data_IF_126409145978
#
_entry.id   IF_126409145978
#
_cell.length_a   1.000
_cell.length_b   1.000
_cell.length_c   1.000
_cell.angle_alpha   90.00
_cell.angle_beta   90.00
_cell.angle_gamma   90.00
#
_symmetry.space_group_name_H-M   'P 1'
#
loop_
_entity.id
_entity.type
_entity.pdbx_description
1 polymer ?
#
# COMPACT_ATOMS: atom_id res chain seq x y z
N UNK A 1 4.68 15.45 -1.99
CA UNK A 1 5.63 15.06 -2.99
C UNK A 1 5.93 16.00 -4.05
N UNK A 2 4.94 16.48 -4.75
CA UNK A 2 5.78 17.40 -6.12
C UNK A 2 6.49 18.69 -5.20
N UNK A 3 5.70 19.06 -4.41
CA UNK A 3 6.90 20.45 -3.64
C UNK A 3 7.78 19.75 -3.17
N UNK A 4 8.10 18.96 -2.43
CA UNK A 4 9.53 18.56 -1.80
C UNK A 4 10.61 18.05 -3.44
N UNK A 5 10.05 17.77 -4.37
CA UNK A 5 10.68 17.26 -5.78
C UNK A 5 11.20 18.49 -6.13
N UNK A 6 10.44 19.67 -5.98
CA UNK A 6 10.57 21.54 -6.65
C UNK A 6 11.86 21.78 -5.85
N UNK A 7 11.70 21.39 -4.67
CA UNK A 7 12.83 21.96 -3.85
C UNK A 7 14.06 21.32 -3.29
N UNK A 8 13.87 19.93 -3.63
CA UNK A 8 14.96 18.99 -3.41
C UNK A 8 14.94 18.29 -3.95
N UNK A 9 15.21 18.03 -4.96
CA UNK A 9 15.17 16.92 -6.54
C UNK A 9 15.97 15.45 -5.37
N UNK A 10 16.98 15.75 -5.73
CA UNK A 10 17.87 14.98 -4.52
C UNK A 10 17.44 14.24 -3.41
N UNK A 11 16.56 14.67 -3.01
CA UNK A 11 16.16 14.24 -1.70
C UNK A 11 17.00 13.99 -0.37
N UNK A 12 18.11 14.65 -0.22
CA UNK A 12 18.99 15.29 0.55
C UNK A 12 18.92 15.94 1.55
N UNK A 13 17.47 16.76 2.05
CA UNK A 13 17.14 17.43 2.96
C UNK A 13 16.96 19.12 2.42
N UNK A 14 17.15 19.11 0.99
CA UNK A 14 17.72 20.36 -0.03
C UNK A 14 16.11 21.01 0.53
N UNK A 15 15.10 20.76 1.05
CA UNK A 15 13.90 21.40 0.77
C UNK A 15 14.02 22.93 2.11
N UNK A 16 13.45 24.14 1.68
CA UNK A 16 13.17 24.85 2.59
C UNK A 16 12.20 24.52 4.07
N UNK A 17 12.07 24.87 5.19
CA UNK A 17 11.85 24.56 6.26
C UNK A 17 9.90 24.45 5.66
N UNK A 18 9.03 25.67 5.04
CA UNK A 18 8.00 26.00 5.06
C UNK A 18 7.62 25.06 4.16
N UNK A 19 8.14 24.03 3.34
CA UNK A 19 7.79 22.84 2.43
C UNK A 19 8.15 21.77 3.55
N UNK A 20 8.40 21.41 4.30
CA UNK A 20 7.73 20.52 5.43
C UNK A 20 7.01 20.98 6.51
N UNK A 21 6.58 21.96 6.83
CA UNK A 21 5.61 22.58 7.49
C UNK A 21 4.22 22.28 6.63
N UNK A 22 4.37 23.51 5.11
CA UNK A 22 3.12 22.82 4.44
C UNK A 22 2.79 21.33 4.49
N UNK A 23 3.86 20.51 4.37
CA UNK A 23 3.44 18.91 4.40
C UNK A 23 2.84 18.31 5.05
N UNK A 24 3.33 18.60 6.08
CA UNK A 24 3.21 18.16 7.59
C UNK A 24 1.22 18.26 7.38
N UNK A 25 0.92 19.71 7.56
CA UNK A 25 -0.66 20.41 7.19
C UNK A 25 -0.97 19.75 6.47
N UNK A 26 -0.72 19.36 5.42
CA UNK A 26 -1.31 18.73 4.16
C UNK A 26 -1.42 16.93 4.30
N UNK A 27 -0.46 16.44 4.72
CA UNK A 27 -0.68 14.49 5.54
C UNK A 27 -1.95 14.88 6.69
N UNK A 28 -1.84 16.00 7.45
CA UNK A 28 -2.90 15.78 8.89
C UNK A 28 -4.03 16.68 8.19
N UNK A 29 -4.21 17.03 6.64
CA UNK A 29 -5.14 17.20 6.29
C UNK A 29 -5.87 15.91 5.84
N UNK A 30 -5.29 15.54 4.86
CA UNK A 30 -5.33 14.24 4.29
C UNK A 30 -5.72 13.08 5.42
N UNK A 31 -5.12 12.69 6.31
CA UNK A 31 -5.69 12.13 7.60
C UNK A 31 -6.80 12.21 8.18
N UNK A 32 -7.14 13.56 8.13
CA UNK A 32 -8.20 13.69 8.83
C UNK A 32 -9.57 13.83 7.86
N UNK A 33 -9.24 14.35 6.72
CA UNK A 33 -10.54 14.19 5.66
C UNK A 33 -10.64 12.30 5.38
N UNK A 34 -10.23 11.64 5.43
CA UNK A 34 -9.76 10.44 5.31
C UNK A 34 -10.51 10.00 6.20
N UNK A 35 -9.61 9.75 7.52
CA UNK A 35 -10.96 9.19 8.90
C UNK A 35 -12.52 10.16 8.82
N UNK A 36 -12.56 10.97 7.84
CA UNK A 36 -14.17 11.37 8.07
C UNK A 36 -14.99 10.78 7.27
N UNK A 37 -14.99 10.57 6.38
CA UNK A 37 -15.49 10.05 4.67
C UNK A 37 -16.23 8.83 5.04
N UNK A 38 -15.83 7.80 6.13
CA UNK A 38 -16.37 6.71 6.95
C UNK A 38 -17.40 7.00 7.73
N UNK A 39 -16.79 7.83 8.77
CA UNK A 39 -18.06 8.26 9.73
C UNK A 39 -19.35 9.25 9.47
N UNK A 40 -18.65 10.02 8.18
CA UNK A 40 -19.80 10.92 7.52
C UNK A 40 -21.03 9.77 6.83
N UNK A 41 -20.66 9.27 5.89
CA UNK A 41 -21.05 7.96 5.40
C UNK A 41 -21.96 6.57 6.09
N UNK A 42 -21.21 6.59 7.87
CA UNK A 42 -22.62 5.99 8.65
C UNK A 42 -23.60 7.02 8.68
N UNK A 43 -23.35 7.92 8.85
CA UNK A 43 -24.25 8.99 9.56
C UNK A 43 -25.25 9.52 8.70
N UNK A 44 -24.94 9.81 7.20
CA UNK A 44 -25.75 9.55 6.00
C UNK A 44 -26.46 8.89 5.18
N UNK A 45 -25.93 7.36 5.93
CA UNK A 45 -26.48 6.47 5.41
C UNK A 45 -26.41 6.03 4.22
N UNK A 46 -25.12 6.51 3.79
CA UNK A 46 -24.93 6.96 2.52
C UNK A 46 -23.19 5.62 2.29
N UNK A 47 -22.93 5.02 3.16
CA UNK A 47 -21.81 4.04 2.89
C UNK A 47 -21.92 3.22 1.67
N UNK A 48 -20.75 2.51 1.19
CA UNK A 48 -21.23 1.86 -0.17
C UNK A 48 -19.60 1.09 0.03
N UNK A 49 -19.68 0.11 -1.22
CA UNK A 49 -18.47 -0.74 -1.25
C UNK A 49 -17.62 -0.01 -2.35
N UNK A 50 -18.65 0.81 -3.18
CA UNK A 50 -17.73 1.68 -4.04
C UNK A 50 -16.85 3.17 -2.93
N UNK A 51 -17.24 3.92 -1.70
CA UNK A 51 -17.09 4.13 -0.98
C UNK A 51 -15.47 4.06 -0.10
N UNK A 52 -15.74 2.29 -0.14
CA UNK A 52 -14.53 1.91 0.22
C UNK A 52 -13.26 1.40 -0.51
N UNK A 53 -13.86 1.21 -2.06
CA UNK A 53 -12.90 0.81 -2.83
C UNK A 53 -12.07 2.08 -3.23
N UNK A 54 -12.80 2.98 -3.33
CA UNK A 54 -12.26 4.68 -3.50
C UNK A 54 -10.98 5.09 -2.53
N UNK A 55 -11.36 5.36 -1.33
CA UNK A 55 -10.74 5.28 0.06
C UNK A 55 -9.68 4.55 -0.22
N UNK A 56 -9.69 3.12 0.34
CA UNK A 56 -8.15 2.66 0.41
C UNK A 56 -7.91 2.40 -1.59
N UNK A 57 -8.40 2.94 -1.87
CA UNK A 57 -7.30 2.71 -3.74
C UNK A 57 -6.70 4.26 -3.64
N UNK A 58 -7.15 5.53 -2.91
CA UNK A 58 -6.43 6.78 -2.98
C UNK A 58 -5.27 6.54 -2.05
N UNK A 59 -5.45 5.75 -0.51
CA UNK A 59 -4.46 5.19 -0.14
C UNK A 59 -3.47 4.44 0.12
N UNK A 60 -3.34 3.86 -1.42
CA UNK A 60 -2.86 2.96 -1.72
C UNK A 60 -1.30 3.82 -2.55
N UNK A 61 -2.45 4.71 -3.11
CA UNK A 61 -1.49 5.57 -4.12
C UNK A 61 -0.75 6.47 -2.70
N UNK A 62 -1.11 7.12 -1.86
CA UNK A 62 -0.88 8.46 -1.29
C UNK A 62 0.36 7.82 -0.28
N UNK A 63 0.17 6.63 0.23
CA UNK A 63 1.51 5.48 1.06
C UNK A 63 2.75 6.22 0.07
N UNK A 64 3.23 5.63 -0.85
CA UNK A 64 4.40 5.80 -1.25
C UNK A 64 4.51 7.22 -1.25
N UNK A 65 3.74 8.42 -1.63
CA UNK A 65 3.72 10.24 -2.00
C UNK A 65 4.12 10.16 -0.41
N UNK A 66 3.66 9.83 0.90
CA UNK A 66 4.05 10.16 2.24
C UNK A 66 5.71 9.46 2.41
N UNK A 67 6.25 8.63 1.82
CA UNK A 67 7.39 7.97 1.93
C UNK A 67 8.18 8.37 1.89
N UNK A 68 8.19 8.77 0.23
CA UNK A 68 8.65 9.85 -0.80
C UNK A 68 9.05 10.93 -0.01
N UNK A 69 7.99 11.95 0.90
CA UNK A 69 8.42 13.06 1.14
C UNK A 69 9.37 12.46 2.28
N UNK A 70 9.33 11.48 3.02
CA UNK A 70 9.80 11.97 4.28
C UNK A 70 11.29 11.13 3.68
N UNK A 71 11.85 10.83 3.01
CA UNK A 71 13.35 10.65 2.04
C UNK A 71 14.12 11.63 2.79
N UNK A 72 13.40 12.63 1.83
CA UNK A 72 13.97 13.80 2.06
C UNK A 72 13.96 15.07 3.59
N UNK A 73 12.99 14.50 3.90
CA UNK A 73 12.57 15.22 5.37
C UNK A 73 14.09 14.19 6.62
N UNK A 74 14.67 12.94 5.98
CA UNK A 74 15.19 12.34 6.95
C UNK A 74 16.31 12.66 6.29
N UNK A 75 16.35 13.22 5.02
CA UNK A 75 17.96 13.46 4.75
C UNK A 75 18.86 11.40 4.30
N UNK A 76 17.79 10.88 3.83
CA UNK A 76 18.08 9.52 3.30
C UNK A 76 18.86 9.58 2.31
N UNK A 77 18.62 10.16 0.83
CA UNK A 77 18.52 10.40 -0.12
C UNK A 77 17.59 8.98 -1.13
N UNK A 78 17.50 9.19 -2.32
CA UNK A 78 16.70 8.05 -2.82
C UNK A 78 17.50 6.96 -3.49
N UNK A 79 18.80 6.84 -3.38
CA UNK A 79 19.72 6.01 -3.59
C UNK A 79 20.32 5.27 -2.21
N UNK A 80 19.55 5.73 -0.77
CA UNK A 80 19.66 4.71 0.03
C UNK A 80 18.65 3.82 0.00
N UNK A 81 18.99 2.73 0.38
CA UNK A 81 18.21 1.42 0.98
C UNK A 81 17.31 1.65 1.77
N UNK A 82 17.26 2.50 2.57
CA UNK A 82 16.32 2.21 3.95
C UNK A 82 14.90 3.09 3.81
N UNK A 83 14.29 3.76 2.59
CA UNK A 83 13.38 4.13 1.77
C UNK A 83 12.75 2.97 1.23
N UNK A 84 13.40 2.31 0.10
CA UNK A 84 12.91 0.90 -0.24
C UNK A 84 12.44 0.18 0.20
N UNK A 85 13.01 -0.21 1.47
CA UNK A 85 13.01 -1.45 2.56
C UNK A 85 11.18 -1.08 3.35
N UNK A 86 11.37 0.28 3.45
CA UNK A 86 10.23 0.95 4.30
C UNK A 86 9.03 1.26 3.12
N UNK A 87 8.98 1.57 1.98
CA UNK A 87 8.27 1.61 1.07
C UNK A 87 7.48 0.43 0.39
N UNK A 88 8.59 -0.76 0.71
CA UNK A 88 7.83 -2.24 0.03
C UNK A 88 7.28 -2.58 1.41
N UNK A 89 7.80 -2.60 2.35
CA UNK A 89 7.55 -2.73 3.93
C UNK A 89 5.73 -2.39 4.06
N UNK A 90 5.72 -1.40 3.84
CA UNK A 90 4.44 -0.67 3.87
C UNK A 90 3.05 -0.83 3.03
N UNK A 91 3.46 -1.42 2.24
CA UNK A 91 2.87 -1.55 1.00
C UNK A 91 2.70 -3.10 1.24
N UNK A 92 3.65 -3.93 1.80
CA UNK A 92 3.23 -5.63 2.35
C UNK A 92 2.18 -5.45 3.77
N UNK A 93 2.35 -4.66 4.40
CA UNK A 93 1.42 -4.63 5.58
C UNK A 93 -0.18 -3.90 5.25
N UNK A 94 -0.09 -2.87 4.32
CA UNK A 94 -1.15 -2.75 3.44
C UNK A 94 -2.04 -3.29 3.11
N UNK A 95 -1.25 -4.44 2.20
CA UNK A 95 -1.73 -5.98 1.07
C UNK A 95 -2.35 -6.68 2.33
N UNK A 96 -1.28 -7.33 3.07
CA UNK A 96 -1.96 -8.23 4.55
C UNK A 96 -3.00 -7.87 5.17
N UNK A 97 -3.56 -6.47 5.44
CA UNK A 97 -4.49 -6.31 5.87
C UNK A 97 -5.95 -6.23 4.94
N UNK A 98 -5.52 -5.74 3.88
CA UNK A 98 -6.73 -5.91 3.24
C UNK A 98 -7.10 -7.55 2.75
N UNK A 99 -6.22 -8.54 2.38
CA UNK A 99 -6.07 -9.53 2.54
C UNK A 99 -6.97 -10.53 3.64
N UNK A 100 -6.66 -10.36 4.60
CA UNK A 100 -7.32 -10.32 5.97
C UNK A 100 -8.54 -9.89 6.17
N UNK A 101 -8.65 -9.06 5.54
CA UNK A 101 -10.17 -8.07 5.36
C UNK A 101 -11.00 -9.12 4.41
N UNK A 102 -10.27 -8.95 3.42
CA UNK A 102 -11.08 -10.32 2.57
C UNK A 102 -11.88 -11.42 2.91
N UNK A 103 -10.44 -12.20 3.53
CA UNK A 103 -10.82 -13.67 4.03
C UNK A 103 -11.69 -13.44 5.58
N UNK A 104 -12.14 -12.83 6.30
CA UNK A 104 -12.41 -12.51 7.69
C UNK A 104 -13.38 -11.69 7.69
N UNK A 105 -14.00 -10.73 6.40
CA UNK A 105 -15.13 -9.67 6.93
C UNK A 105 -14.73 -8.51 8.16
N UNK A 106 -13.38 -8.53 9.12
CA UNK A 106 -12.97 -7.85 9.86
C UNK A 106 -11.80 -7.20 9.30
N UNK A 107 -11.64 -5.88 9.75
CA UNK A 107 -10.30 -5.17 9.28
C UNK A 107 -9.86 -5.19 11.24
N UNK A 108 -8.42 -5.27 10.76
CA UNK A 108 -7.64 -5.75 12.23
C UNK A 108 -7.28 -4.17 12.62
N UNK A 109 -7.61 -4.16 13.73
CA UNK A 109 -6.39 -2.31 14.19
C UNK A 109 -5.22 -3.23 15.40
N UNK A 110 -4.27 -2.69 14.93
CA UNK A 110 -3.42 -2.78 15.15
C UNK A 110 -2.84 -1.85 16.48
N UNK A 111 -1.90 -2.18 17.51
CA UNK A 111 -1.83 -0.80 18.52
C UNK A 111 -1.37 0.00 18.53
N UNK A 112 -0.42 0.00 16.73
CA UNK A 112 -0.13 1.26 15.92
C UNK A 112 -0.48 1.35 14.92
N UNK A 113 -1.55 1.85 15.05
CA UNK A 113 -2.08 1.73 13.48
C UNK A 113 -1.18 3.13 12.22
N UNK A 114 -2.10 2.69 11.51
CA UNK A 114 -1.93 3.76 9.93
C UNK A 114 -2.38 5.28 10.64
N UNK A 115 -3.03 5.66 11.50
CA UNK A 115 -3.20 6.83 12.19
C UNK A 115 -2.06 7.42 12.77
N UNK A 116 -1.53 7.08 14.05
CA UNK A 116 -0.74 7.08 14.62
C UNK A 116 0.82 7.12 13.94
N UNK A 117 1.15 6.09 12.81
CA UNK A 117 2.05 6.08 12.29
C UNK A 117 2.26 7.83 11.44
N UNK A 118 0.87 8.03 10.85
CA UNK A 118 0.51 9.78 9.90
C UNK A 118 0.88 10.45 11.02
N UNK A 119 0.59 10.52 12.15
CA UNK A 119 0.57 11.98 13.42
C UNK A 119 2.55 11.43 13.64
N UNK A 120 2.90 10.83 13.56
CA UNK A 120 4.43 10.55 14.27
C UNK A 120 5.21 11.45 12.92
N UNK A 121 4.81 10.70 11.63
CA UNK A 121 5.64 11.29 10.61
C UNK A 121 5.27 12.59 10.81
N UNK A 122 3.64 13.82 10.86
CA UNK A 122 3.49 14.55 10.80
C UNK A 122 4.39 15.49 11.94
N UNK A 123 4.39 14.83 13.06
CA UNK A 123 5.30 16.04 14.38
C UNK A 123 6.56 16.06 13.44
N UNK A 124 7.54 14.67 12.70
CA UNK A 124 8.89 14.38 12.52
C UNK A 124 9.04 15.74 11.36
N UNK A 125 8.21 15.79 10.02
CA UNK A 125 7.75 16.85 9.90
C UNK A 125 7.75 18.16 10.16
N UNK A 126 7.16 18.69 11.38
CA UNK A 126 6.83 19.98 11.96
C UNK A 126 8.59 19.77 12.60
N UNK A 127 9.19 19.08 13.16
CA UNK A 127 10.17 19.17 13.76
C UNK A 127 11.42 19.20 13.06
N UNK A 128 11.40 18.82 11.07
CA UNK A 128 12.37 18.96 10.11
C UNK A 128 12.33 20.22 9.89
N UNK A 129 11.06 21.00 9.79
CA UNK A 129 10.56 22.69 9.80
C UNK A 129 11.52 23.30 10.10
N UNK A 130 11.10 23.24 11.73
CA UNK A 130 11.68 24.18 12.85
C UNK A 130 13.55 24.04 12.63
N UNK A 131 13.84 22.89 12.57
CA UNK A 131 15.77 22.31 13.22
C UNK A 131 15.73 21.94 11.97
N UNK A 132 15.91 21.77 10.88
CA UNK A 132 16.38 21.31 9.77
C UNK A 132 16.46 19.24 9.38
N UNK A 133 16.95 19.07 8.26
CA UNK A 133 16.72 17.92 8.18
C UNK A 133 18.08 17.18 9.13
N UNK A 134 18.91 17.84 9.39
CA UNK A 134 20.80 17.89 9.84
C UNK A 134 20.12 17.19 11.49
N UNK A 135 19.43 17.16 12.05
CA UNK A 135 19.30 16.96 13.25
C UNK A 135 18.72 15.08 13.34
N UNK A 136 17.93 14.55 11.90
CA UNK A 136 18.23 13.37 11.97
C UNK A 136 19.45 12.80 11.51
N UNK A 137 20.54 13.39 11.05
CA UNK A 137 22.06 12.92 10.87
C UNK A 137 22.75 12.44 11.94
N UNK A 138 22.07 13.60 12.93
CA UNK A 138 22.56 13.19 14.22
C UNK A 138 23.06 11.84 14.80
N UNK A 139 25.02 11.48 15.05
CA UNK A 139 24.94 10.16 15.93
C UNK A 139 24.01 9.42 17.18
N UNK A 140 23.31 8.83 16.74
CA UNK A 140 22.84 7.52 18.28
C UNK A 140 23.86 7.05 19.27
N UNK A 141 23.63 7.02 20.27
CA UNK A 141 24.43 6.16 21.20
C UNK A 141 24.74 4.71 20.62
N UNK A 142 26.16 4.12 21.16
CA UNK A 142 26.53 3.13 20.08
C UNK A 142 25.75 1.98 20.46
N UNK A 143 25.50 1.04 20.13
CA UNK A 143 24.54 0.24 20.11
C UNK A 143 25.34 -1.29 19.75
N UNK A 144 25.56 -2.11 20.67
CA UNK A 144 26.58 -3.27 19.82
C UNK A 144 28.16 -3.22 19.48
N UNK A 145 29.05 -1.52 19.93
CA UNK A 145 29.67 -1.08 19.36
C UNK A 145 29.54 -0.33 17.99
N UNK A 146 28.41 -0.27 17.13
CA UNK A 146 27.97 0.34 15.97
C UNK A 146 27.77 1.80 16.66
N UNK A 147 27.84 2.52 15.91
CA UNK A 147 27.34 4.07 15.54
C UNK A 147 26.20 4.12 14.47
N UNK A 148 25.10 4.66 15.45
CA UNK A 148 23.60 4.82 13.91
C UNK A 148 23.77 6.29 14.00
N UNK A 149 23.08 6.38 12.74
CA UNK A 149 22.28 8.03 12.86
C UNK A 149 21.03 7.70 13.58
N UNK A 150 20.35 9.02 13.98
CA UNK A 150 18.79 8.80 14.27
C UNK A 150 17.85 8.60 12.91
N UNK A 151 18.42 9.20 11.84
CA UNK A 151 17.49 8.76 10.61
C UNK A 151 17.33 6.96 10.73
N UNK A 152 18.28 6.21 10.84
CA UNK A 152 18.66 4.86 10.75
C UNK A 152 18.01 4.24 11.86
N UNK A 153 17.89 4.59 13.42
CA UNK A 153 16.90 4.18 14.24
C UNK A 153 15.56 4.33 13.90
N UNK A 154 15.06 5.59 13.21
CA UNK A 154 13.74 5.46 13.01
C UNK A 154 12.81 4.29 11.92
N UNK A 155 14.21 4.66 11.15
CA UNK A 155 13.40 3.33 10.13
C UNK A 155 13.79 2.21 10.35
N UNK A 156 14.77 2.10 11.38
CA UNK A 156 14.72 0.17 12.03
C UNK A 156 12.88 0.58 12.92
N UNK A 157 12.81 1.16 13.78
CA UNK A 157 11.55 1.01 14.58
C UNK A 157 10.29 0.87 13.48
N UNK A 158 10.01 2.00 12.62
CA UNK A 158 9.14 1.62 11.40
C UNK A 158 9.20 0.07 10.87
N UNK A 159 10.51 -0.16 10.61
CA UNK A 159 10.55 -2.07 9.54
C UNK A 159 10.38 -2.72 10.55
N UNK A 160 10.55 -2.31 12.10
CA UNK A 160 10.16 -3.36 13.10
C UNK A 160 8.59 -3.45 13.07
N UNK A 161 7.72 -2.27 13.26
CA UNK A 161 6.12 -2.02 13.23
C UNK A 161 5.69 -2.75 12.06
N UNK A 162 5.92 -2.30 10.81
CA UNK A 162 5.74 -2.77 9.40
C UNK A 162 5.70 -4.27 9.60
N UNK A 163 6.70 -5.06 10.14
CA UNK A 163 6.49 -6.77 10.15
C UNK A 163 6.02 -7.55 11.05
N UNK A 164 5.38 -5.85 12.69
CA UNK A 164 4.86 -7.04 13.39
C UNK A 164 3.03 -7.31 12.93
N UNK A 165 2.83 -6.15 11.69
CA UNK A 165 1.65 -5.82 11.61
C UNK A 165 1.25 -6.62 10.16
N UNK A 166 2.60 -6.96 9.48
CA UNK A 166 2.57 -8.10 8.49
C UNK A 166 2.06 -9.85 8.95
N UNK A 167 3.43 -9.89 9.91
CA UNK A 167 2.78 -11.13 10.90
C UNK A 167 1.74 -11.66 11.53
N UNK A 168 1.30 -10.52 11.98
CA UNK A 168 -0.12 -10.35 12.62
C UNK A 168 -1.26 -10.60 11.72
N UNK A 169 -1.22 -10.19 10.48
CA UNK A 169 -2.70 -10.25 9.21
C UNK A 169 -2.47 -11.59 8.94
N UNK A 170 -1.42 -12.32 8.76
CA UNK A 170 -0.74 -13.44 7.81
C UNK A 170 -1.37 -14.39 9.28
N UNK A 171 -0.89 -14.17 10.45
CA UNK A 171 -1.12 -15.65 11.66
C UNK A 171 -3.06 -15.05 11.66
N UNK A 172 -2.95 -14.26 11.74
CA UNK A 172 -5.12 -13.95 12.00
C UNK A 172 -5.62 -14.65 10.63
N UNK A 173 -5.01 -14.40 9.71
CA UNK A 173 -5.37 -14.77 8.17
C UNK A 173 -5.52 -16.73 8.37
N UNK A 174 -3.97 -17.04 8.87
CA UNK A 174 -3.91 -18.50 9.32
C UNK A 174 -5.05 -19.30 9.78
N UNK A 175 -5.07 -18.60 10.85
CA UNK A 175 -6.03 -19.05 11.93
C UNK A 175 -7.30 -19.20 11.83
N UNK A 176 -8.25 -18.02 11.33
CA UNK A 176 -9.03 -17.75 10.45
C UNK A 176 -9.44 -19.33 9.38
N UNK A 177 -9.01 -19.54 8.55
CA UNK A 177 -8.66 -20.62 8.00
C UNK A 177 -8.88 -22.00 8.22
N UNK A 178 -7.89 -21.93 9.37
CA UNK A 178 -8.01 -23.31 10.39
C UNK A 178 -9.23 -23.17 11.21
N UNK A 179 -10.52 -23.04 11.34
CA UNK A 179 -11.12 -22.85 12.31
C UNK A 179 -12.55 -22.85 11.29
N UNK A 180 -12.71 -22.42 9.98
CA UNK A 180 -13.39 -22.55 9.00
C UNK A 180 -13.13 -24.20 8.39
N UNK A 181 -12.31 -24.36 7.96
CA UNK A 181 -12.09 -26.04 8.12
C UNK A 181 -12.52 -26.87 9.67
N UNK A 182 -12.03 -26.52 10.74
CA UNK A 182 -13.47 -27.28 11.82
C UNK A 182 -14.50 -27.22 12.26
N UNK A 183 -15.22 -25.90 11.96
CA UNK A 183 -16.42 -25.81 12.14
C UNK A 183 -17.58 -26.84 11.00
N UNK A 184 -17.10 -26.96 10.00
CA UNK A 184 -17.24 -27.62 8.87
C UNK A 184 -17.24 -28.68 8.97
N UNK A 185 -16.38 -29.33 9.62
CA UNK A 185 -15.86 -30.89 10.17
C UNK A 185 -17.32 -31.09 10.95
N UNK A 186 -17.55 -30.18 11.99
CA UNK A 186 -18.14 -30.26 13.36
C UNK A 186 -19.22 -30.78 12.82
N UNK A 187 -20.06 -29.91 12.05
CA UNK A 187 -22.04 -29.49 11.67
C UNK A 187 -21.68 -30.84 10.89
N UNK A 188 -20.97 -31.19 9.93
CA UNK A 188 -20.89 -32.20 8.50
C UNK A 188 -21.15 -33.72 9.54
N UNK A 189 -20.67 -33.94 10.81
CA UNK A 189 -21.28 -35.03 11.52
C UNK A 189 -22.71 -35.30 12.08
N UNK A 190 -23.29 -34.23 11.33
CA UNK A 190 -25.11 -34.05 12.05
C UNK A 190 -25.96 -34.39 10.91
N UNK A 191 -25.57 -34.07 9.69
CA UNK A 191 -26.72 -34.28 8.45
C UNK A 191 -25.97 -35.19 7.12
N UNK A 192 -26.58 -35.98 6.88
CA UNK A 192 -26.24 -36.55 5.35
C UNK A 192 -24.81 -36.33 4.16
N UNK A 193 -23.81 -36.86 5.08
CA UNK A 193 -22.43 -36.18 3.93
C UNK A 193 -22.38 -37.24 3.12
N UNK A 194 -22.11 -36.59 1.94
CA UNK A 194 -21.29 -36.60 0.97
C UNK A 194 -21.15 -35.37 -0.33
N UNK A 195 -22.27 -35.25 -0.84
CA UNK A 195 -22.04 -33.57 -1.37
C UNK A 195 -21.78 -32.66 -0.79
N UNK A 196 -22.29 -32.03 0.57
CA UNK A 196 -22.05 -30.61 1.63
C UNK A 196 -20.76 -30.91 1.83
N UNK A 197 -19.79 -31.73 2.36
CA UNK A 197 -18.60 -31.83 2.70
C UNK A 197 -17.76 -31.59 1.45
N UNK A 198 -17.81 -32.17 0.39
CA UNK A 198 -16.76 -31.68 -0.95
C UNK A 198 -16.87 -30.32 -1.28
N UNK A 199 -18.54 -29.45 -0.84
CA UNK A 199 -18.22 -27.87 -1.43
C UNK A 199 -17.61 -27.08 -0.74
N UNK A 200 -17.76 -27.67 0.73
CA UNK A 200 -17.22 -27.14 1.99
C UNK A 200 -15.61 -27.35 1.87
N UNK A 201 -15.23 -27.94 1.58
CA UNK A 201 -13.50 -28.48 0.91
C UNK A 201 -12.89 -27.89 -0.11
N UNK A 202 -13.66 -27.54 -1.13
CA UNK A 202 -13.46 -26.87 -1.93
C UNK A 202 -13.36 -25.61 -1.56
N UNK A 203 -14.69 -24.94 -0.98
CA UNK A 203 -14.56 -23.82 -0.27
C UNK A 203 -13.42 -23.01 0.16
N UNK A 204 -12.93 -24.04 1.01
CA UNK A 204 -11.78 -23.87 2.01
C UNK A 204 -10.19 -23.73 1.10
N UNK A 205 -10.06 -24.98 0.02
CA UNK A 205 -9.54 -24.98 -0.51
C UNK A 205 -9.11 -24.02 -1.45
N UNK A 206 -10.37 -23.39 -2.20
CA UNK A 206 -10.21 -22.04 -3.16
C UNK A 206 -9.79 -20.83 -2.33
N UNK A 207 -10.29 -20.94 -0.79
CA UNK A 207 -9.42 -19.83 -0.20
C UNK A 207 -8.28 -19.79 0.07
N UNK A 208 -7.74 -20.97 0.52
CA UNK A 208 -5.98 -21.29 0.85
C UNK A 208 -5.68 -21.18 -0.97
N UNK A 209 -5.83 -21.17 -1.71
CA UNK A 209 -5.56 -21.18 -3.03
C UNK A 209 -4.92 -19.97 -3.72
N UNK A 210 -6.34 -19.56 -3.13
CA UNK A 210 -6.77 -17.76 -3.22
C UNK A 210 -5.24 -17.15 -2.17
N UNK A 211 -5.13 -16.90 -1.31
CA UNK A 211 -4.19 -16.67 -0.55
C UNK A 211 -2.89 -16.73 -0.98
N UNK A 212 -2.22 -17.98 -1.45
CA UNK A 212 -1.14 -18.29 -1.88
C UNK A 212 -1.08 -17.70 -3.36
N UNK A 213 -1.63 -17.41 -4.17
CA UNK A 213 -2.22 -16.51 -5.38
C UNK A 213 -1.33 -15.02 -5.52
N UNK A 214 -1.94 -14.38 -4.18
CA UNK A 214 -2.00 -13.01 -4.07
C UNK A 214 -0.48 -12.79 -3.20
N UNK A 215 -0.03 -14.19 -2.06
CA UNK A 215 1.20 -14.03 -1.80
C UNK A 215 2.65 -14.16 -3.16
N UNK A 216 2.20 -15.03 -3.58
CA UNK A 216 3.37 -15.10 -4.92
C UNK A 216 3.76 -13.83 -5.59
N UNK A 217 2.47 -12.88 -6.04
CA UNK A 217 2.44 -11.96 -6.82
C UNK A 217 2.40 -11.00 -6.05
N UNK A 218 2.67 -10.49 -4.85
CA UNK A 218 3.78 -9.53 -4.10
C UNK A 218 5.14 -9.69 -3.97
N UNK A 219 5.02 -11.06 -3.39
CA UNK A 219 6.72 -11.39 -3.50
C UNK A 219 7.27 -11.34 -4.52
N UNK A 220 7.09 -11.87 -6.00
CA UNK A 220 7.10 -11.22 -7.01
C UNK A 220 7.88 -9.38 -7.40
N UNK A 221 6.59 -8.73 -6.86
CA UNK A 221 6.66 -7.24 -7.10
C UNK A 221 7.90 -6.73 -6.11
N UNK A 222 7.92 -7.36 -4.72
CA UNK A 222 8.88 -6.63 -4.04
C UNK A 222 10.42 -7.48 -4.71
N UNK A 223 10.69 -8.36 -5.24
CA UNK A 223 12.07 -9.27 -5.83
C UNK A 223 12.22 -8.14 -6.87
N UNK A 224 10.84 -7.64 -8.02
CA UNK A 224 11.50 -7.07 -8.93
C UNK A 224 11.79 -5.90 -8.62
N UNK A 225 11.45 -5.24 -7.88
CA UNK A 225 11.25 -3.74 -7.14
C UNK A 225 13.15 -3.24 -6.75
N UNK A 226 13.31 -4.60 -6.01
CA UNK A 226 14.76 -5.06 -5.22
C UNK A 226 15.81 -5.06 -5.99
N UNK A 227 15.61 -5.73 -7.44
CA UNK A 227 16.19 -6.72 -8.43
C UNK A 227 16.70 -5.15 -9.30
N UNK A 228 15.74 -4.18 -9.52
CA UNK A 228 15.86 -2.81 -10.22
C UNK A 228 16.61 -1.60 -9.91
N UNK A 229 16.44 -1.92 -8.22
CA UNK A 229 16.76 -1.10 -7.68
C UNK A 229 18.46 -1.51 -7.01
N UNK A 230 18.75 -2.88 -7.06
CA UNK A 230 20.17 -3.06 -6.99
C UNK A 230 21.08 -2.92 -8.64
N UNK A 231 20.34 -3.13 -9.74
CA UNK A 231 20.97 -3.26 -11.13
C UNK A 231 21.15 -1.66 -11.31
N UNK A 232 19.94 -0.22 -11.20
CA UNK A 232 20.48 1.03 -11.33
C UNK A 232 21.24 1.19 -10.16
N UNK A 233 21.69 1.16 -8.96
CA UNK A 233 22.81 1.24 -7.96
C UNK A 233 24.30 0.82 -8.59
N UNK A 234 24.28 -0.28 -9.10
CA UNK A 234 25.46 -0.73 -10.23
C UNK A 234 26.30 -0.37 -11.29
N UNK A 235 24.75 0.10 -11.54
CA UNK A 235 25.36 0.94 -13.15
C UNK A 235 25.42 2.85 -12.91
N UNK A 236 25.39 2.97 -11.44
CA UNK A 236 26.04 4.52 -10.70
C UNK A 236 25.14 5.09 -11.40
N UNK A 237 23.94 4.85 -11.80
CA UNK A 237 22.63 5.92 -12.00
C UNK A 237 22.15 7.29 -11.19
N UNK A 238 22.16 8.24 -11.90
CA UNK A 238 21.22 9.08 -10.94
C UNK A 238 19.81 9.15 -10.53
N UNK A 239 19.70 9.94 -9.95
CA UNK A 239 18.72 10.19 -9.01
C UNK A 239 17.23 10.00 -9.87
N UNK A 240 17.71 10.70 -11.08
CA UNK A 240 16.15 10.66 -12.12
C UNK A 240 15.45 9.27 -11.91
N UNK A 241 16.51 8.13 -12.67
CA UNK A 241 16.07 7.14 -13.01
C UNK A 241 15.79 6.40 -11.44
N UNK A 242 15.91 6.60 -10.76
CA UNK A 242 15.57 6.30 -9.56
C UNK A 242 14.17 6.53 -8.82
N UNK A 243 14.11 7.77 -8.93
CA UNK A 243 12.86 8.34 -8.72
C UNK A 243 11.52 7.92 -9.66
N UNK A 244 11.92 7.99 -11.34
CA UNK A 244 10.93 7.10 -12.40
C UNK A 244 10.80 5.68 -11.55
N UNK A 245 11.58 4.74 -11.03
CA UNK A 245 10.91 3.05 -10.91
C UNK A 245 10.59 3.32 -9.19
N UNK A 246 10.99 4.52 -8.38
CA UNK A 246 10.05 4.93 -7.40
C UNK A 246 8.26 4.87 -8.02
N UNK A 247 7.93 5.69 -8.48
CA UNK A 247 6.65 6.02 -9.30
C UNK A 247 5.86 4.91 -9.80
N UNK A 248 6.73 3.84 -10.88
CA UNK A 248 6.40 2.82 -10.98
C UNK A 248 6.00 2.08 -10.02
N UNK A 249 6.83 1.82 -8.92
CA UNK A 249 6.80 0.55 -7.77
C UNK A 249 5.66 0.77 -7.28
N UNK A 250 4.84 2.52 -6.87
CA UNK A 250 4.06 3.18 -5.72
C UNK A 250 2.87 2.37 -6.89
N UNK A 251 2.52 3.06 -7.97
CA UNK A 251 1.67 3.04 -9.51
C UNK A 251 1.40 1.06 -9.43
N UNK A 252 2.33 0.95 -9.48
CA UNK A 252 2.01 -1.05 -10.32
C UNK A 252 1.25 -1.40 -8.82
N UNK A 253 2.01 -0.94 -7.38
CA UNK A 253 1.06 -1.43 -6.05
C UNK A 253 -0.20 -0.87 -6.17
N UNK A 254 -0.61 0.19 -6.18
CA UNK A 254 -1.65 0.63 -6.36
C UNK A 254 -2.59 0.28 -6.86
N UNK A 255 -2.41 -0.42 -8.36
CA UNK A 255 -3.35 -0.73 -9.07
C UNK A 255 -3.31 -2.42 -8.63
N UNK A 256 -2.32 -3.11 -8.16
CA UNK A 256 -2.88 -4.24 -7.73
C UNK A 256 -3.60 -4.37 -6.06
N UNK A 257 -3.51 -3.10 -5.93
CA UNK A 257 -4.16 -3.15 -4.38
C UNK A 257 -6.08 -2.60 -4.94
N UNK A 258 -5.65 -2.10 -6.10
CA UNK A 258 -7.45 -1.91 -6.52
C UNK A 258 -7.91 -2.91 -7.08
N UNK A 259 -7.08 -3.66 -7.82
CA UNK A 259 -7.75 -5.05 -8.24
C UNK A 259 -8.59 -5.92 -7.16
N UNK A 260 -8.02 -6.02 -6.06
CA UNK A 260 -7.84 -6.53 -4.52
C UNK A 260 -8.88 -6.21 -3.89
N UNK A 261 -9.03 -4.91 -3.76
CA UNK A 261 -10.44 -4.58 -3.45
C UNK A 261 -11.81 -4.58 -4.12
N UNK A 262 -11.57 -4.37 -5.52
CA UNK A 262 -12.68 -4.90 -7.16
C UNK A 262 -12.87 -6.17 -6.19
N UNK A 263 -12.17 -7.01 -6.10
CA UNK A 263 -12.63 -8.56 -6.32
C UNK A 263 -13.59 -8.83 -4.77
N UNK A 264 -13.25 -7.91 -3.60
CA UNK A 264 -14.01 -8.49 -2.45
C UNK A 264 -15.11 -7.97 -2.94
N UNK A 265 -15.36 -6.48 -3.41
CA UNK A 265 -16.36 -5.63 -3.82
C UNK A 265 -17.49 -6.66 -4.41
N UNK A 266 -16.98 -7.04 -5.45
CA UNK A 266 -17.76 -7.72 -6.65
C UNK A 266 -18.04 -8.91 -6.27
N UNK A 267 -17.10 -10.11 -5.37
CA UNK A 267 -17.33 -11.28 -4.56
C UNK A 267 -16.69 -11.96 -6.35
N UNK A 268 -16.15 -11.32 -7.09
CA UNK A 268 -15.81 -12.28 -8.37
C UNK A 268 -14.10 -11.83 -8.63
N UNK A 269 -13.65 -13.32 -8.66
CA UNK A 269 -12.00 -13.58 -9.02
C UNK A 269 -12.13 -12.52 -10.70
N UNK A 270 -11.08 -12.11 -10.40
CA UNK A 270 -10.55 -11.17 -11.55
C UNK A 270 -9.63 -12.09 -12.33
N UNK A 271 -9.45 -12.13 -13.89
CA UNK A 271 -8.34 -12.96 -14.41
C UNK A 271 -7.06 -12.36 -14.22
N UNK A 272 -6.12 -13.69 -13.64
CA UNK A 272 -4.94 -13.19 -12.62
C UNK A 272 -4.29 -12.39 -14.20
N UNK A 273 -4.42 -12.40 -15.43
CA UNK A 273 -3.18 -12.61 -16.70
C UNK A 273 -3.30 -11.10 -17.00
N UNK A 274 -4.03 -10.35 -17.35
CA UNK A 274 -4.20 -8.87 -18.18
C UNK A 274 -2.98 -7.37 -17.87
N UNK A 275 -2.82 -7.51 -16.67
CA UNK A 275 -1.82 -6.44 -16.68
C UNK A 275 -0.62 -7.01 -15.58
N UNK A 276 -0.19 -8.18 -15.18
CA UNK A 276 0.67 -8.18 -14.50
C UNK A 276 2.15 -8.93 -15.18
N UNK A 277 1.86 -8.61 -16.44
CA UNK A 277 2.90 -8.84 -17.63
C UNK A 277 3.35 -7.22 -17.91
N UNK A 278 2.53 -6.20 -17.62
CA UNK A 278 3.31 -4.23 -18.18
C UNK A 278 3.90 -4.39 -16.83
N UNK A 279 3.47 -4.81 -16.29
CA UNK A 279 4.16 -5.02 -14.80
C UNK A 279 5.42 -5.15 -14.61
N UNK A 280 5.60 -6.13 -15.02
CA UNK A 280 7.11 -7.02 -15.21
C UNK A 280 7.88 -6.63 -16.51
N UNK A 281 7.17 -6.28 -17.72
CA UNK A 281 7.82 -5.61 -19.10
C UNK A 281 8.33 -4.11 -18.93
N UNK A 282 7.34 -3.80 -17.91
CA UNK A 282 7.94 -2.09 -17.43
C UNK A 282 9.31 -2.24 -16.73
N UNK A 283 9.59 -2.41 -15.56
CA UNK A 283 10.65 -2.76 -14.40
C UNK A 283 11.48 -3.62 -15.00
N UNK A 284 11.08 -4.41 -15.73
CA UNK A 284 12.52 -5.07 -16.63
C UNK A 284 13.26 -4.47 -17.46
N UNK A 285 12.36 -3.30 -18.22
CA UNK A 285 12.47 -2.90 -19.37
C UNK A 285 13.51 -0.96 -18.82
N UNK A 286 12.83 -0.73 -17.58
CA UNK A 286 14.08 -0.02 -16.99
C UNK A 286 14.92 -0.31 -16.30
N UNK A 287 15.08 -1.82 -16.14
CA UNK A 287 16.53 -2.36 -15.72
C UNK A 287 17.39 -2.54 -15.91
N UNK A 288 17.14 -2.97 -17.67
CA UNK A 288 17.71 -3.52 -19.00
C UNK A 288 18.24 -2.09 -19.75
N UNK A 289 17.89 -1.13 -19.32
CA UNK A 289 18.43 0.28 -20.18
C UNK A 289 18.26 1.34 -19.23
N UNK A 290 19.13 1.56 -18.23
CA UNK A 290 18.86 2.28 -16.69
C UNK A 290 19.47 3.77 -17.47
N UNK A 291 20.12 4.07 -18.16
CA UNK A 291 21.03 5.02 -19.08
C UNK A 291 19.70 5.90 -20.24
N UNK A 292 18.66 5.11 -20.37
CA UNK A 292 17.65 5.72 -21.11
C UNK A 292 16.89 6.30 -20.45
N UNK A 293 16.64 7.40 -19.64
CA UNK A 293 15.39 8.16 -19.74
C UNK A 293 14.31 8.22 -19.95
N UNK A 294 14.25 7.80 -21.10
CA UNK A 294 13.40 8.09 -21.95
C UNK A 294 12.12 6.74 -21.97
N UNK A 295 12.78 5.66 -21.81
CA UNK A 295 12.23 4.16 -21.72
C UNK A 295 11.89 4.36 -19.96
N UNK A 296 12.38 4.78 -18.65
CA UNK A 296 12.16 4.80 -17.53
C UNK A 296 10.86 5.79 -17.35
N UNK A 297 11.15 6.75 -18.25
CA UNK A 297 9.84 8.04 -18.05
C UNK A 297 8.44 7.11 -18.72
N UNK A 298 8.93 6.80 -19.81
CA UNK A 298 7.41 6.11 -20.51
C UNK A 298 7.00 4.99 -20.04
N UNK A 299 8.01 3.91 -19.28
CA UNK A 299 7.27 3.01 -18.14
C UNK A 299 6.68 3.60 -16.96
N UNK A 300 7.47 4.65 -16.23
CA UNK A 300 6.35 5.16 -15.17
C UNK A 300 5.39 5.74 -15.34
N UNK A 301 5.14 7.11 -16.72
CA UNK A 301 4.01 7.32 -17.63
C UNK A 301 2.98 6.54 -17.19
N UNK A 302 3.41 5.32 -18.38
CA UNK A 302 1.92 4.24 -18.46
C UNK A 302 1.82 3.03 -17.30
N UNK A 303 2.57 3.00 -16.67
CA UNK A 303 2.29 2.58 -14.97
C UNK A 303 1.23 3.35 -14.18
N UNK A 304 1.59 4.80 -14.45
CA UNK A 304 0.69 5.71 -13.57
C UNK A 304 -0.73 6.12 -14.60
N UNK A 305 -0.45 6.11 -15.88
CA UNK A 305 -2.05 6.30 -16.85
C UNK A 305 -2.59 4.71 -16.61
N UNK A 306 -2.38 3.55 -16.55
CA UNK A 306 -2.42 2.21 -16.37
C UNK A 306 -3.74 2.17 -15.14
N UNK A 307 -3.02 2.72 -14.14
CA UNK A 307 -3.58 2.56 -12.62
C UNK A 307 -4.62 4.14 -12.87
N UNK A 308 -4.48 4.97 -13.49
CA UNK A 308 -5.40 5.50 -13.26
C UNK A 308 -6.58 5.23 -14.30
N UNK A 309 -6.46 4.79 -16.11
CA UNK A 309 -7.32 4.46 -16.32
C UNK A 309 -8.16 3.38 -15.36
N UNK A 310 -7.25 2.26 -14.90
CA UNK A 310 -8.14 1.08 -14.47
C UNK A 310 -8.92 1.18 -13.14
N UNK A 311 -8.35 2.56 -11.73
CA UNK A 311 -9.07 3.22 -11.16
C UNK A 311 -10.35 3.33 -11.57
N UNK A 312 -10.57 4.28 -12.47
CA UNK A 312 -11.50 4.72 -13.28
C UNK A 312 -12.69 3.84 -14.03
N UNK A 313 -12.03 2.80 -13.97
CA UNK A 313 -12.91 2.00 -14.73
C UNK A 313 -13.42 1.03 -13.58
N UNK A 314 -12.59 0.43 -12.34
CA UNK A 314 -12.91 -0.03 -11.45
C UNK A 314 -14.26 0.83 -10.90
N UNK A 315 -14.03 1.13 -10.52
CA UNK A 315 -15.28 3.24 -10.08
C UNK A 315 -16.68 2.39 -10.51
N UNK A 316 -16.30 2.77 -12.19
CA UNK A 316 -17.70 2.58 -12.89
C UNK A 316 -17.85 1.29 -13.58
N UNK A 317 -17.18 0.22 -12.89
CA UNK A 317 -18.15 -1.07 -13.20
C UNK A 317 -18.59 -1.72 -11.87
N UNK A 318 -18.11 -1.47 -10.71
CA UNK A 318 -18.65 -1.43 -9.16
C UNK A 318 -19.95 -0.94 -9.45
N UNK A 319 -20.00 0.72 -10.14
CA UNK A 319 -21.09 1.39 -9.77
C UNK A 319 -22.15 0.77 -11.15
N UNK A 320 -22.12 0.26 -11.82
CA UNK A 320 -22.76 -0.24 -12.88
C UNK A 320 -23.29 -1.58 -11.97
N UNK A 321 -22.43 -2.32 -11.62
CA UNK A 321 -22.86 -3.80 -10.70
C UNK A 321 -23.62 -3.65 -9.62
N UNK A 322 -23.52 -2.50 -8.81
CA UNK A 322 -23.99 -2.72 -7.85
C UNK A 322 -25.46 -1.67 -7.76
N UNK A 323 -26.00 -1.17 -9.09
CA UNK A 323 -26.64 -0.45 -9.59
C UNK A 323 -27.09 1.12 -9.06
N UNK A 324 -25.79 1.28 -8.99
CA UNK A 324 -25.54 2.72 -7.96
C UNK A 324 -25.03 3.92 -9.45
N UNK A 325 -25.82 4.85 -9.39
CA UNK A 325 -25.64 5.92 -10.68
C UNK A 325 -24.54 6.88 -9.69
N UNK A 326 -23.75 7.33 -10.62
CA UNK A 326 -22.13 8.48 -9.59
C UNK A 326 -23.02 8.91 -9.42
N UNK A 327 -23.68 9.92 -9.95
CA UNK A 327 -24.54 11.13 -10.14
C UNK A 327 -25.45 11.59 -9.34
N UNK A 328 -25.97 10.26 -8.80
CA UNK A 328 -27.81 10.55 -8.28
C UNK A 328 -27.65 9.91 -6.71
N UNK A 329 -27.74 10.99 -6.45
CA UNK A 329 -28.47 10.78 -4.34
C UNK A 329 -29.69 10.79 -4.27
N UNK A 330 -30.19 9.25 -4.32
CA UNK A 330 -31.20 8.88 -3.97
C UNK A 330 -31.45 8.48 -2.34
N UNK A 331 -32.37 8.78 -1.39
CA UNK A 331 -32.09 8.23 -0.24
C UNK A 331 -32.31 6.90 -0.34
N UNK A 332 -31.18 6.35 1.18
CA UNK A 332 -31.25 4.96 0.93
C UNK A 332 -31.86 4.32 1.99
N UNK A 333 -33.01 3.79 2.07
CA UNK A 333 -33.52 2.91 3.15
C UNK A 333 -33.22 1.16 3.48
N UNK A 334 -32.37 0.77 2.62
CA UNK A 334 -32.07 -0.34 2.97
C UNK A 334 -30.62 -1.33 2.91
N UNK A 335 -29.69 -0.54 3.09
CA UNK A 335 -28.42 -1.16 3.35
C UNK A 335 -28.00 -1.11 4.88
N UNK A 336 -28.81 -1.09 5.70
CA UNK A 336 -28.11 -1.00 7.57
C UNK A 336 -28.01 -1.86 7.96
N UNK A 337 -27.56 -3.22 6.81
CA UNK A 337 -27.16 -4.16 7.97
C UNK A 337 -26.47 -5.21 7.39
N UNK A 338 -25.10 -4.61 6.86
CA UNK A 338 -23.75 -5.65 7.10
C UNK A 338 -22.43 -4.68 7.91
#
# INVERSE_FOLDING_TARGET
MLLTLAHSPSLLGAAPGWVYATNAVLILSYQTLDGSDGKQARRTSSGSPIGELFDHGVDAWATGCIVFICIDAFAFGIQSPWPWLVLVGAQLAFFASNLTLLQTGRMQVDDMGVIELQSVMSICLCATAMYSPSIWQMHAPSIFGHIFEVRQLLAVGIIFNITKAVVGSVYNAFCHALDHGRTSSSSSSARNGHADVSSSARRASNGYMGLVQHCDIVATYAGCVGASYACLRRHGTGDIPMRLLWLCANSCFAEYLTRLLVERVTSRRLPALAPSLLWIMGFLGASLQPANLIACALAASSAAVAHAGYFVWACSVSSRALGLHVFRVRGAHSWCRL
#
